data_IF_429132215843
#
_entry.id   IF_429132215843
#
_cell.length_a   1.000
_cell.length_b   1.000
_cell.length_c   1.000
_cell.angle_alpha   90.00
_cell.angle_beta   90.00
_cell.angle_gamma   90.00
#
_symmetry.space_group_name_H-M   'P 1'
#
loop_
_entity.id
_entity.type
_entity.pdbx_description
1 polymer ?
#
# COMPACT_ATOMS: atom_id res chain seq x y z
N UNK A 1 -8.93 18.87 21.40
CA UNK A 1 -8.76 17.89 20.23
C UNK A 1 -7.40 17.77 19.40
N UNK A 2 -7.16 16.76 19.76
CA UNK A 2 -5.95 16.31 19.88
C UNK A 2 -5.55 15.73 18.26
N UNK A 3 -4.51 16.16 17.73
CA UNK A 3 -4.30 16.40 16.25
C UNK A 3 -3.88 15.06 16.28
N UNK A 4 -4.49 13.76 15.84
CA UNK A 4 -4.10 12.76 15.26
C UNK A 4 -3.63 12.74 14.30
N UNK A 5 -1.78 12.75 14.45
CA UNK A 5 -0.98 12.12 13.28
C UNK A 5 -1.62 11.34 12.53
N UNK A 6 -1.62 11.98 11.24
CA UNK A 6 -1.99 10.81 10.29
C UNK A 6 -1.11 9.37 9.87
N UNK A 7 -1.38 8.20 10.18
CA UNK A 7 -0.89 7.43 9.74
C UNK A 7 -1.47 6.15 8.84
N UNK A 8 -1.25 4.92 8.89
CA UNK A 8 -1.71 3.77 8.38
C UNK A 8 -2.94 3.53 8.89
N UNK A 9 -3.05 3.45 10.11
CA UNK A 9 -4.15 3.21 10.67
C UNK A 9 -5.64 4.08 10.07
N UNK A 10 -5.09 5.63 10.02
CA UNK A 10 -5.58 6.47 9.48
C UNK A 10 -6.33 6.17 8.09
N UNK A 11 -5.70 5.55 7.21
CA UNK A 11 -6.00 5.47 6.24
C UNK A 11 -6.65 3.91 5.80
N UNK A 12 -6.71 3.38 6.72
CA UNK A 12 -7.54 1.86 7.02
C UNK A 12 -8.94 2.29 7.20
N UNK A 13 -9.11 3.47 8.00
CA UNK A 13 -9.96 3.54 8.83
C UNK A 13 -10.83 4.25 7.93
N UNK A 14 -10.56 5.12 6.37
CA UNK A 14 -11.05 5.19 5.09
C UNK A 14 -11.05 4.52 4.34
N UNK A 15 -10.90 3.16 4.42
CA UNK A 15 -11.40 2.10 3.38
C UNK A 15 -12.54 2.04 2.75
N UNK A 16 -13.54 1.89 4.01
CA UNK A 16 -14.95 2.08 3.04
C UNK A 16 -14.92 3.35 2.37
N UNK A 17 -15.04 4.37 2.65
CA UNK A 17 -15.43 5.55 1.81
C UNK A 17 -14.47 5.82 0.64
N UNK A 18 -13.28 5.42 0.50
CA UNK A 18 -12.53 5.02 -1.11
C UNK A 18 -13.66 4.16 -1.90
N UNK A 19 -14.08 3.08 -1.12
CA UNK A 19 -14.48 1.62 -2.06
C UNK A 19 -16.24 2.40 -2.49
N UNK A 20 -16.56 2.80 -1.44
CA UNK A 20 -18.24 3.53 -1.60
C UNK A 20 -17.66 4.35 -2.84
N UNK A 21 -16.95 5.38 -2.89
CA UNK A 21 -16.18 6.43 -3.85
C UNK A 21 -16.17 6.02 -5.48
N UNK A 22 -15.29 4.65 -5.32
CA UNK A 22 -15.49 3.90 -6.57
C UNK A 22 -16.65 3.62 -7.30
N UNK A 23 -17.45 2.69 -6.54
CA UNK A 23 -18.53 2.09 -6.53
C UNK A 23 -19.26 3.45 -7.33
N UNK A 24 -19.68 4.29 -6.58
CA UNK A 24 -20.42 5.33 -7.20
C UNK A 24 -20.10 6.07 -8.19
N UNK A 25 -18.59 6.10 -8.68
CA UNK A 25 -17.68 6.54 -9.97
C UNK A 25 -18.21 5.34 -11.18
N UNK A 26 -18.21 3.97 -10.84
CA UNK A 26 -18.03 2.54 -11.36
C UNK A 26 -19.51 3.20 -12.47
N UNK A 27 -20.63 2.96 -11.20
CA UNK A 27 -21.77 3.15 -11.37
C UNK A 27 -22.51 4.47 -12.35
N UNK A 28 -21.21 5.39 -12.72
CA UNK A 28 -21.87 6.93 -13.19
C UNK A 28 -21.90 6.29 -14.63
N UNK A 29 -23.41 7.26 -15.19
CA UNK A 29 -23.01 7.43 -16.54
C UNK A 29 -22.28 8.32 -17.50
N UNK A 30 -21.43 8.82 -16.88
CA UNK A 30 -20.57 9.84 -17.02
C UNK A 30 -19.10 9.31 -16.93
N UNK A 31 -18.91 8.69 -16.79
CA UNK A 31 -17.70 7.63 -16.59
C UNK A 31 -17.39 6.96 -18.11
N UNK A 32 -16.15 6.80 -18.74
CA UNK A 32 -15.47 6.47 -20.05
C UNK A 32 -15.06 4.73 -19.45
N UNK A 33 -15.59 3.96 -20.45
CA UNK A 33 -15.40 2.27 -20.54
C UNK A 33 -14.08 2.42 -19.90
N UNK A 34 -13.11 3.32 -19.95
CA UNK A 34 -11.33 3.11 -20.11
C UNK A 34 -11.69 3.76 -18.45
N UNK A 35 -12.26 4.56 -17.69
CA UNK A 35 -12.29 4.99 -16.36
C UNK A 35 -12.83 3.66 -15.76
N UNK A 36 -13.98 3.08 -15.85
CA UNK A 36 -14.85 2.02 -15.26
C UNK A 36 -13.59 0.95 -15.24
N UNK A 37 -13.20 0.89 -16.25
CA UNK A 37 -12.02 -0.82 -16.19
C UNK A 37 -11.27 -0.12 -15.10
N UNK A 38 -10.79 1.09 -15.17
CA UNK A 38 -9.27 0.96 -14.22
C UNK A 38 -10.33 1.01 -13.12
N UNK A 39 -11.63 1.68 -12.16
CA UNK A 39 -12.01 1.22 -11.34
C UNK A 39 -12.26 -0.20 -10.86
N UNK A 40 -12.46 -1.02 -11.72
CA UNK A 40 -13.02 -2.36 -11.87
C UNK A 40 -11.62 -3.07 -11.26
N UNK A 41 -10.36 -2.54 -11.80
CA UNK A 41 -9.15 -3.33 -11.59
C UNK A 41 -8.60 -3.08 -9.54
N UNK A 42 -8.94 -1.47 -9.66
CA UNK A 42 -8.83 -1.28 -8.20
C UNK A 42 -10.06 -2.02 -7.11
N UNK A 43 -11.34 -2.04 -7.55
CA UNK A 43 -12.20 -2.60 -6.91
C UNK A 43 -12.15 -4.21 -6.77
N UNK A 44 -12.01 -4.95 -7.81
CA UNK A 44 -11.78 -6.23 -8.11
C UNK A 44 -10.42 -6.94 -6.84
N UNK A 45 -9.40 -6.19 -6.78
CA UNK A 45 -8.41 -5.98 -5.77
C UNK A 45 -8.58 -5.40 -4.51
N UNK A 46 -9.52 -5.25 -4.35
CA UNK A 46 -10.12 -4.55 -2.92
C UNK A 46 -11.38 -5.49 -2.33
N UNK A 47 -12.17 -6.23 -3.12
CA UNK A 47 -13.02 -7.58 -3.22
C UNK A 47 -12.68 -8.74 -2.63
N UNK A 48 -11.14 -8.65 -2.69
CA UNK A 48 -10.66 -9.98 -2.86
C UNK A 48 -11.03 -10.56 -1.17
N UNK A 49 -12.00 -11.37 -1.39
CA UNK A 49 -12.12 -12.10 -0.01
C UNK A 49 -11.15 -12.38 1.29
N UNK A 50 -10.80 -12.71 2.45
CA UNK A 50 -9.39 -13.15 2.82
C UNK A 50 -8.65 -11.89 2.86
N UNK A 51 -8.05 -10.50 3.77
CA UNK A 51 -7.21 -10.60 4.67
C UNK A 51 -7.49 -9.49 5.51
N UNK A 52 -8.53 -8.80 5.82
CA UNK A 52 -9.19 -8.04 6.81
C UNK A 52 -9.33 -8.75 8.20
N UNK A 53 -8.64 -9.47 8.89
CA UNK A 53 -8.74 -9.42 9.99
C UNK A 53 -8.01 -8.76 10.86
N UNK A 54 -8.79 -7.71 11.61
CA UNK A 54 -8.15 -6.62 11.95
C UNK A 54 -7.02 -7.12 13.49
N UNK A 55 -6.20 -7.00 13.53
CA UNK A 55 -5.40 -7.21 15.06
C UNK A 55 -3.91 -7.33 14.81
N UNK A 56 -3.94 -7.78 13.38
CA UNK A 56 -2.32 -8.03 12.88
C UNK A 56 -1.76 -7.22 12.14
N UNK A 57 -0.68 -6.53 12.31
CA UNK A 57 -0.35 -5.76 11.20
C UNK A 57 0.18 -5.94 9.37
N UNK A 58 -0.44 -4.84 8.86
CA UNK A 58 -0.74 -5.26 7.44
C UNK A 58 0.52 -6.18 6.85
N UNK A 59 0.66 -7.22 6.24
CA UNK A 59 1.73 -7.61 5.28
C UNK A 59 1.96 -6.80 4.40
N UNK A 60 3.02 -6.68 3.84
CA UNK A 60 3.59 -6.00 2.72
C UNK A 60 2.62 -6.12 1.73
N UNK A 61 2.07 -7.31 1.39
CA UNK A 61 0.97 -7.51 -0.12
C UNK A 61 -0.16 -6.71 -0.08
N UNK A 62 -0.96 -6.98 1.62
CA UNK A 62 -1.77 -6.14 1.50
C UNK A 62 -1.34 -4.52 1.36
N UNK A 63 -0.50 -3.65 1.89
CA UNK A 63 -0.44 -2.37 1.73
C UNK A 63 -0.04 -2.17 -0.49
N UNK A 64 0.28 -3.15 -0.61
CA UNK A 64 0.21 -2.82 -2.18
C UNK A 64 -1.45 -3.06 -2.71
N UNK A 65 -1.86 -3.48 -2.41
CA UNK A 65 -3.85 -3.44 -3.13
C UNK A 65 -4.07 -2.60 -2.48
N UNK A 66 -4.07 -1.73 -1.36
CA UNK A 66 -4.17 -0.66 -1.10
C UNK A 66 -3.78 0.71 -2.06
N UNK A 67 -2.37 0.63 -1.88
CA UNK A 67 -1.84 1.37 -3.11
C UNK A 67 -2.54 1.37 -4.47
N UNK A 68 -2.69 -0.09 -5.00
CA UNK A 68 -3.23 -0.23 -6.34
C UNK A 68 -4.62 0.87 -6.11
N UNK A 69 -5.65 0.50 -5.38
CA UNK A 69 -6.89 1.18 -5.32
C UNK A 69 -6.79 2.49 -5.11
N UNK A 70 -6.17 3.12 -4.55
CA UNK A 70 -5.65 4.71 -4.47
C UNK A 70 -5.27 5.25 -5.53
N UNK A 71 -4.47 4.27 -6.10
CA UNK A 71 -4.01 5.43 -7.12
C UNK A 71 -4.60 5.09 -8.38
N UNK A 72 -5.89 3.69 -8.88
CA UNK A 72 -6.67 3.73 -9.46
C UNK A 72 -7.93 5.09 -9.41
N UNK A 73 -8.35 5.23 -8.25
CA UNK A 73 -9.15 5.94 -7.55
C UNK A 73 -8.86 7.54 -8.07
N UNK A 74 -7.54 8.18 -7.80
CA UNK A 74 -6.91 9.29 -8.16
C UNK A 74 -7.06 9.55 -9.64
N UNK A 75 -6.37 8.23 -10.33
CA UNK A 75 -6.34 8.64 -11.54
C UNK A 75 -7.61 8.49 -12.82
N UNK A 76 -8.44 8.05 -11.83
CA UNK A 76 -9.89 8.20 -12.52
C UNK A 76 -10.54 10.15 -12.11
N UNK A 77 -10.36 10.12 -10.83
CA UNK A 77 -10.54 11.88 -10.55
C UNK A 77 -10.01 12.35 -11.16
N UNK A 78 -8.72 12.78 -11.76
CA UNK A 78 -7.82 13.78 -12.58
C UNK A 78 -8.40 12.84 -13.90
N UNK A 79 -8.33 12.28 -14.59
CA UNK A 79 -9.14 12.01 -15.82
C UNK A 79 -10.69 12.84 -15.91
N UNK A 80 -11.54 12.83 -14.88
CA UNK A 80 -12.44 13.52 -14.99
C UNK A 80 -12.94 14.39 -14.99
N UNK A 81 -13.91 15.30 -15.51
CA UNK A 81 -14.30 16.77 -15.69
C UNK A 81 -14.20 17.05 -14.26
N UNK A 82 -13.64 18.63 -14.52
CA UNK A 82 -12.87 19.30 -12.86
C UNK A 82 -14.86 19.08 -12.08
N UNK A 83 -15.63 19.67 -12.81
CA UNK A 83 -16.93 20.35 -11.87
C UNK A 83 -17.11 18.68 -11.40
N UNK A 84 -17.42 17.87 -12.08
CA UNK A 84 -18.18 16.42 -12.17
C UNK A 84 -16.89 15.68 -10.73
N UNK A 85 -15.76 15.88 -10.96
CA UNK A 85 -14.87 15.07 -9.64
C UNK A 85 -14.85 15.99 -8.83
N UNK A 86 -15.07 17.27 -8.60
CA UNK A 86 -15.38 18.07 -7.13
C UNK A 86 -17.00 17.67 -6.73
N UNK A 87 -17.66 17.62 -7.80
CA UNK A 87 -19.30 17.12 -6.98
C UNK A 87 -19.12 15.45 -6.31
N UNK A 88 -18.57 14.50 -6.91
CA UNK A 88 -17.83 13.41 -6.11
C UNK A 88 -17.13 13.29 -4.81
N UNK A 89 -16.50 13.83 -4.91
CA UNK A 89 -15.61 14.45 -3.87
C UNK A 89 -16.10 15.47 -2.66
N UNK A 90 -16.58 16.21 -2.68
CA UNK A 90 -17.74 16.81 -2.04
C UNK A 90 -18.92 15.86 -1.25
N UNK A 91 -19.75 15.25 -2.40
CA UNK A 91 -20.28 13.75 -2.22
C UNK A 91 -19.75 13.34 -0.85
N UNK A 92 -18.79 12.78 -1.39
CA UNK A 92 -17.65 11.58 -0.38
C UNK A 92 -17.13 12.47 1.11
N UNK A 93 -17.11 14.03 0.58
CA UNK A 93 -16.11 14.41 2.06
C UNK A 93 -15.01 14.42 2.04
N UNK A 94 -14.45 14.22 0.72
CA UNK A 94 -12.80 13.95 0.99
C UNK A 94 -12.08 15.40 -0.44
N UNK A 95 -10.71 15.54 -0.24
CA UNK A 95 -10.47 15.99 -1.05
C UNK A 95 -8.77 14.88 -2.05
N UNK A 96 -8.71 15.69 -3.36
CA UNK A 96 -7.51 15.28 -4.24
C UNK A 96 -6.11 15.01 -2.97
N UNK A 97 -6.06 15.92 -2.30
CA UNK A 97 -4.59 16.46 -1.54
C UNK A 97 -4.73 15.04 -0.57
N UNK A 98 -5.90 14.79 0.70
CA UNK A 98 -6.41 13.69 1.46
C UNK A 98 -5.94 12.76 0.93
N UNK A 99 -6.60 11.70 -0.72
CA UNK A 99 -5.77 10.84 -1.11
C UNK A 99 -4.47 10.67 -1.30
N UNK A 100 -3.73 11.49 -2.00
CA UNK A 100 -2.62 12.06 -2.50
C UNK A 100 -1.44 11.97 -0.93
N UNK A 101 -2.01 12.43 -0.12
CA UNK A 101 -1.46 11.97 1.54
C UNK A 101 -1.58 10.31 1.75
N UNK A 102 -2.92 10.05 1.57
CA UNK A 102 -2.78 8.58 2.06
C UNK A 102 -2.31 7.82 1.04
N UNK A 103 -2.05 7.58 -0.12
CA UNK A 103 -1.36 7.22 -1.09
C UNK A 103 0.49 7.32 -0.62
N UNK A 104 1.44 8.21 -0.12
CA UNK A 104 2.10 8.89 0.34
C UNK A 104 2.44 7.78 1.96
N UNK A 105 1.78 7.82 2.68
CA UNK A 105 1.78 7.01 4.20
C UNK A 105 1.67 5.39 3.64
N UNK A 106 0.89 5.04 2.39
CA UNK A 106 1.01 3.56 2.35
C UNK A 106 2.15 3.16 1.76
N UNK A 107 2.43 3.66 0.90
CA UNK A 107 3.82 3.28 -0.27
C UNK A 107 5.09 3.53 1.21
N UNK A 108 4.61 4.92 2.18
CA UNK A 108 6.04 5.41 3.02
C UNK A 108 6.03 3.93 4.11
N UNK A 109 4.86 3.38 4.39
CA UNK A 109 5.09 2.15 5.25
C UNK A 109 5.11 0.92 4.41
N UNK A 110 4.96 1.03 3.72
CA UNK A 110 5.14 -0.51 2.48
C UNK A 110 7.14 -0.31 2.48
N UNK A 111 7.64 0.89 2.37
CA UNK A 111 9.12 0.75 2.00
C UNK A 111 9.88 0.80 3.74
N UNK A 112 9.04 1.23 4.58
CA UNK A 112 9.80 0.56 6.17
C UNK A 112 9.37 -0.73 6.12
N UNK A 113 9.14 -1.32 5.99
CA UNK A 113 8.54 -2.48 5.94
C UNK A 113 10.00 -3.58 5.32
N UNK A 114 9.73 -3.25 4.27
CA UNK A 114 10.97 -3.48 2.97
C UNK A 114 11.98 -3.82 3.60
N UNK A 115 12.40 -2.61 4.03
CA UNK A 115 14.29 -1.92 4.41
C UNK A 115 14.15 -2.78 5.72
N UNK A 116 13.13 -3.05 7.20
CA UNK A 116 13.28 -3.94 8.10
C UNK A 116 13.74 -5.28 7.47
N UNK A 117 12.92 -5.87 6.69
CA UNK A 117 13.26 -7.32 6.08
C UNK A 117 14.86 -7.23 5.36
N UNK A 118 15.21 -6.47 4.43
CA UNK A 118 16.25 -6.46 4.41
C UNK A 118 17.45 -6.29 5.46
N UNK A 119 17.40 -5.64 6.36
CA UNK A 119 18.39 -5.84 7.34
C UNK A 119 18.59 -6.75 8.02
N UNK A 120 17.64 -7.44 8.31
CA UNK A 120 17.52 -8.58 8.72
C UNK A 120 18.01 -9.86 8.08
N UNK A 121 18.07 -9.75 6.88
CA UNK A 121 18.45 -10.99 5.75
C UNK A 121 19.85 -10.74 5.78
N UNK A 122 19.87 -9.54 5.50
CA UNK A 122 22.08 -8.95 5.37
C UNK A 122 22.39 -9.19 6.31
N UNK A 123 21.88 -8.85 7.79
CA UNK A 123 22.50 -9.17 8.97
C UNK A 123 23.02 -10.67 8.89
N UNK A 124 21.98 -11.62 9.04
CA UNK A 124 21.91 -13.24 9.07
C UNK A 124 22.51 -13.72 8.11
N UNK A 125 22.57 -13.13 7.03
CA UNK A 125 23.54 -13.75 5.56
C UNK A 125 25.33 -13.07 6.34
N UNK A 126 25.66 -11.65 6.88
CA UNK A 126 26.75 -11.97 7.22
C UNK A 126 27.66 -12.72 8.26
N UNK A 127 26.68 -13.22 9.49
CA UNK A 127 27.16 -13.77 10.39
C UNK A 127 27.31 -15.50 10.03
N UNK A 128 26.46 -15.83 9.03
CA UNK A 128 26.65 -17.41 8.24
C UNK A 128 27.98 -17.16 7.66
N UNK A 129 28.05 -16.40 6.54
CA UNK A 129 29.62 -15.75 5.94
C UNK A 129 30.60 -16.17 6.95
N UNK A 130 30.56 -15.34 8.00
CA UNK A 130 31.40 -15.17 9.33
C UNK A 130 31.56 -16.48 9.52
N UNK A 131 30.68 -17.34 9.95
CA UNK A 131 31.07 -18.28 10.95
C UNK A 131 31.13 -19.61 10.03
N UNK A 132 31.44 -19.54 8.34
CA UNK A 132 31.47 -20.30 7.76
C UNK A 132 33.27 -19.89 7.38
N UNK A 133 33.57 -18.88 7.44
CA UNK A 133 34.96 -18.31 6.69
C UNK A 133 36.01 -18.84 8.33
N UNK A 134 35.15 -18.67 9.29
CA UNK A 134 36.14 -19.00 10.71
C UNK A 134 36.19 -20.49 10.54
N UNK A 135 35.31 -21.24 10.49
CA UNK A 135 35.06 -23.05 10.20
C UNK A 135 36.22 -23.33 8.83
N UNK A 136 36.09 -22.53 7.86
CA UNK A 136 37.35 -22.91 6.58
C UNK A 136 38.95 -22.32 7.11
N UNK A 137 38.81 -21.44 7.59
CA UNK A 137 40.30 -20.93 8.41
C UNK A 137 40.89 -21.84 9.66
N UNK A 138 39.68 -21.88 10.43
CA UNK A 138 40.52 -23.25 11.58
C UNK A 138 40.68 -24.67 11.14
N UNK A 139 40.15 -24.84 9.84
CA UNK A 139 40.52 -26.24 8.90
C UNK A 139 42.00 -25.63 8.12
N UNK A 140 42.03 -24.68 7.09
CA UNK A 140 43.36 -24.58 6.87
C UNK A 140 44.11 -24.22 7.59
N UNK A 141 44.22 -23.98 8.79
CA UNK A 141 45.17 -24.20 9.62
C UNK A 141 45.44 -24.85 10.32
N UNK A 142 44.80 -26.61 10.19
CA UNK A 142 45.26 -27.93 11.10
C UNK A 142 45.84 -28.37 9.79
N UNK A 143 45.91 -28.08 8.50
CA UNK A 143 46.89 -28.67 7.44
C UNK A 143 47.56 -28.28 7.23
N UNK A 144 48.32 -27.57 8.13
CA UNK A 144 49.66 -26.77 7.86
C UNK A 144 50.81 -27.73 9.38
N UNK A 145 50.61 -28.59 9.78
CA UNK A 145 51.26 -29.52 10.31
C UNK A 145 50.92 -30.98 9.91
#
# INVERSE_FOLDING_TARGET
>A
MAIRKRDICSVIEKLPNYSKLMIKLYKSRYMRKSQKLLLSAGIAYSLSPIELIPGIIPVAGQLDNLIVMLRCLKKVLESTDAELRESYLKEADMTIEEINEDIRIAVSTLKSFGRGTVKVISNSCKFAGYSVMHQIRKYRNKRKY
#
